data_IF_518410618425
#
_entry.id   IF_518410618425
#
_cell.length_a   1.000
_cell.length_b   1.000
_cell.length_c   1.000
_cell.angle_alpha   90.00
_cell.angle_beta   90.00
_cell.angle_gamma   90.00
#
_symmetry.space_group_name_H-M   'P 1'
#
loop_
_entity.id
_entity.type
_entity.pdbx_description
1 polymer ?
#
# COMPACT_ATOMS: atom_id res chain seq x y z
N UNK A 1 15.06 -3.27 -14.74
CA UNK A 1 14.73 -4.63 -14.81
C UNK A 1 13.11 -5.42 -15.53
N UNK A 2 13.73 -6.16 -17.29
CA UNK A 2 14.54 -6.71 -17.35
C UNK A 2 13.33 -8.68 -16.75
N UNK A 3 12.61 -8.33 -17.40
CA UNK A 3 11.59 -9.92 -17.47
C UNK A 3 10.30 -9.66 -17.21
N UNK A 4 9.41 -9.79 -18.09
CA UNK A 4 8.69 -11.31 -18.90
C UNK A 4 8.82 -10.79 -20.56
N UNK A 5 9.70 -10.90 -21.27
CA UNK A 5 9.36 -10.94 -23.19
C UNK A 5 9.64 -12.35 -23.15
N UNK A 6 9.17 -12.92 -23.83
CA UNK A 6 8.86 -14.76 -24.04
C UNK A 6 7.07 -14.77 -23.46
N UNK A 7 6.46 -15.68 -24.29
CA UNK A 7 6.21 -16.32 -25.23
C UNK A 7 5.05 -15.97 -26.47
N UNK A 8 5.48 -15.40 -27.46
CA UNK A 8 5.15 -15.00 -28.23
C UNK A 8 5.62 -16.07 -29.77
N UNK A 9 5.22 -17.40 -29.64
CA UNK A 9 5.97 -18.09 -30.51
C UNK A 9 4.47 -19.30 -30.95
N UNK A 10 4.01 -18.47 -31.95
CA UNK A 10 3.56 -20.30 -33.01
C UNK A 10 2.32 -20.23 -33.19
N UNK A 11 1.98 -18.94 -34.09
CA UNK A 11 0.32 -18.85 -35.39
C UNK A 11 1.30 -18.31 -36.32
N UNK A 12 1.86 -18.90 -37.12
CA UNK A 12 2.14 -18.18 -38.29
C UNK A 12 1.75 -19.02 -39.40
N UNK A 13 0.56 -18.82 -40.26
CA UNK A 13 -0.01 -19.41 -41.01
C UNK A 13 -0.46 -18.71 -42.45
N UNK A 14 0.51 -18.74 -43.50
CA UNK A 14 0.62 -18.37 -45.14
C UNK A 14 -0.80 -17.84 -45.13
N UNK A 15 -0.92 -16.99 -46.27
CA UNK A 15 -1.78 -16.62 -46.98
C UNK A 15 -1.64 -17.90 -48.28
N UNK A 16 -2.39 -18.90 -48.24
CA UNK A 16 -2.23 -19.65 -49.30
C UNK A 16 -4.38 -20.30 -49.99
N UNK A 17 -4.38 -20.23 -51.20
CA UNK A 17 -5.78 -20.93 -51.36
C UNK A 17 -5.68 -22.39 -51.39
N UNK A 18 -5.97 -22.94 -50.45
CA UNK A 18 -6.31 -25.14 -50.51
C UNK A 18 -7.52 -24.42 -48.86
N UNK A 19 -8.99 -25.40 -49.13
CA UNK A 19 -9.32 -25.57 -47.76
C UNK A 19 -8.74 -26.48 -47.28
N UNK A 20 -7.83 -26.03 -46.31
CA UNK A 20 -7.21 -26.77 -45.20
C UNK A 20 -8.21 -26.57 -44.17
N UNK A 21 -9.32 -27.09 -43.87
CA UNK A 21 -9.66 -27.62 -42.54
C UNK A 21 -8.27 -27.66 -41.18
N UNK A 22 -8.45 -26.13 -40.75
CA UNK A 22 -7.72 -26.67 -39.07
C UNK A 22 -8.50 -27.28 -38.63
N UNK A 23 -8.88 -27.87 -38.00
CA UNK A 23 -9.71 -29.30 -37.19
C UNK A 23 -9.13 -28.79 -35.69
N UNK A 24 -10.17 -27.89 -35.30
CA UNK A 24 -9.83 -27.37 -33.84
C UNK A 24 -10.13 -28.68 -32.95
N UNK A 25 -9.22 -28.87 -32.12
CA UNK A 25 -8.75 -30.04 -31.50
C UNK A 25 -9.53 -30.15 -29.75
N UNK A 26 -10.13 -30.75 -29.35
CA UNK A 26 -10.85 -31.37 -27.53
C UNK A 26 -9.68 -31.01 -27.39
N UNK A 27 -8.63 -30.78 -27.47
CA UNK A 27 -7.08 -30.33 -26.07
C UNK A 27 -6.97 -29.08 -26.68
N UNK A 28 -7.17 -28.26 -27.67
CA UNK A 28 -7.32 -26.88 -27.36
C UNK A 28 -8.55 -26.03 -26.71
N UNK A 29 -9.92 -26.73 -26.83
CA UNK A 29 -10.68 -26.64 -26.05
C UNK A 29 -10.48 -26.29 -24.34
N UNK A 30 -9.45 -27.74 -24.13
CA UNK A 30 -8.92 -27.88 -22.70
C UNK A 30 -8.30 -26.68 -21.92
N UNK A 31 -7.36 -26.46 -23.04
CA UNK A 31 -6.48 -25.35 -22.81
C UNK A 31 -6.63 -24.49 -22.40
N UNK A 32 -7.83 -23.78 -23.53
CA UNK A 32 -8.31 -22.81 -23.27
C UNK A 32 -9.36 -22.21 -21.99
N UNK A 33 -9.76 -23.51 -21.76
CA UNK A 33 -10.50 -23.49 -20.37
C UNK A 33 -9.78 -23.51 -18.92
N UNK A 34 -8.72 -24.09 -18.98
CA UNK A 34 -7.22 -23.88 -18.01
C UNK A 34 -6.81 -22.51 -18.04
N UNK A 35 -6.39 -21.94 -19.37
CA UNK A 35 -6.23 -20.57 -19.53
C UNK A 35 -7.12 -19.49 -17.94
N UNK A 36 -8.45 -19.78 -18.62
CA UNK A 36 -9.52 -19.12 -18.14
C UNK A 36 -9.55 -18.96 -16.68
N UNK A 37 -9.63 -20.34 -16.23
CA UNK A 37 -9.90 -20.90 -14.77
C UNK A 37 -8.39 -20.52 -14.29
N UNK A 38 -7.49 -20.07 -15.05
CA UNK A 38 -5.61 -19.64 -14.07
C UNK A 38 -6.61 -18.41 -14.32
N UNK A 39 -6.75 -17.49 -15.12
CA UNK A 39 -7.13 -16.14 -14.59
C UNK A 39 -8.10 -15.58 -13.91
N UNK A 40 -8.88 -16.37 -13.68
CA UNK A 40 -10.00 -16.12 -12.48
C UNK A 40 -9.59 -16.22 -10.90
N UNK A 41 -8.87 -17.63 -10.82
CA UNK A 41 -8.03 -17.72 -9.81
C UNK A 41 -6.85 -16.46 -9.66
N UNK A 42 -6.22 -16.05 -10.15
CA UNK A 42 -5.47 -15.21 -9.83
C UNK A 42 -6.31 -13.78 -10.02
N UNK A 43 -7.39 -13.20 -10.52
CA UNK A 43 -8.31 -11.94 -10.43
C UNK A 43 -8.84 -11.63 -9.12
N UNK A 44 -9.56 -13.45 -8.67
CA UNK A 44 -9.94 -13.30 -7.29
C UNK A 44 -8.83 -13.19 -6.21
N UNK A 45 -7.30 -13.69 -6.13
CA UNK A 45 -6.21 -13.48 -5.35
C UNK A 45 -5.89 -12.42 -5.45
N UNK A 46 -6.14 -11.70 -6.50
CA UNK A 46 -5.82 -10.10 -6.89
C UNK A 46 -6.63 -8.99 -6.05
N UNK A 47 -7.98 -9.25 -6.17
CA UNK A 47 -8.99 -8.83 -5.71
C UNK A 47 -9.17 -8.35 -4.07
N UNK A 48 -8.57 -10.09 -3.66
CA UNK A 48 -8.17 -9.83 -1.87
C UNK A 48 -6.96 -9.15 -1.49
N UNK A 49 -6.29 -8.58 -2.33
CA UNK A 49 -4.80 -8.28 -2.18
C UNK A 49 -5.59 -6.94 -2.08
N UNK A 50 -5.91 -6.46 -3.42
CA UNK A 50 -6.50 -5.26 -3.56
C UNK A 50 -7.50 -4.60 -2.00
N UNK A 51 -8.46 -5.56 -1.54
CA UNK A 51 -9.30 -5.20 -0.77
C UNK A 51 -8.45 -4.55 0.77
N UNK A 52 -7.55 -5.95 0.77
CA UNK A 52 -6.32 -5.82 1.67
C UNK A 52 -5.23 -4.46 2.12
N UNK A 53 -5.49 -4.27 0.94
CA UNK A 53 -4.07 -2.62 1.01
C UNK A 53 -5.37 -1.82 0.87
N UNK A 54 -6.61 -1.33 -0.13
CA UNK A 54 -7.55 -0.54 0.68
C UNK A 54 -7.93 -0.16 2.05
N UNK A 55 -8.07 -1.26 2.96
CA UNK A 55 -7.94 -1.47 4.14
C UNK A 55 -6.73 -1.04 5.14
N UNK A 56 -5.52 -1.22 4.78
CA UNK A 56 -4.42 -0.97 5.55
C UNK A 56 -4.19 0.54 5.24
N UNK A 57 -4.60 1.28 3.57
CA UNK A 57 -4.64 2.49 3.22
C UNK A 57 -5.42 3.88 4.14
N UNK A 58 -6.45 2.55 4.81
CA UNK A 58 -7.62 3.75 5.41
C UNK A 58 -7.21 3.50 6.86
N UNK A 59 -6.66 2.43 7.25
CA UNK A 59 -5.49 2.76 8.69
C UNK A 59 -4.80 3.74 8.73
N UNK A 60 -3.76 3.72 7.28
CA UNK A 60 -2.61 4.69 7.54
C UNK A 60 -2.78 6.25 7.55
N UNK A 61 -4.23 6.71 6.84
CA UNK A 61 -5.05 7.98 6.99
C UNK A 61 -5.73 8.44 8.36
N UNK A 62 -5.82 7.53 8.88
CA UNK A 62 -6.83 7.34 10.32
C UNK A 62 -5.27 7.83 11.05
N UNK A 63 -4.12 6.92 11.00
CA UNK A 63 -2.95 7.17 11.78
C UNK A 63 -2.51 8.19 11.74
N UNK A 64 -1.70 8.52 10.24
CA UNK A 64 -1.36 9.99 9.84
C UNK A 64 -2.31 11.28 10.70
N UNK A 65 -3.75 11.28 10.41
CA UNK A 65 -4.59 12.17 11.23
C UNK A 65 -4.89 12.23 12.45
N UNK A 66 -4.30 11.24 13.36
CA UNK A 66 -3.90 10.91 14.96
C UNK A 66 -2.77 11.50 15.03
N UNK A 67 -1.53 11.33 14.31
CA UNK A 67 -0.37 11.84 14.11
C UNK A 67 -0.15 13.46 14.25
N UNK A 68 -1.05 13.99 13.14
CA UNK A 68 -0.98 15.35 13.35
C UNK A 68 -1.83 16.26 14.62
N UNK A 69 -2.72 15.73 14.59
CA UNK A 69 -3.62 16.30 16.07
C UNK A 69 -2.30 15.68 17.43
N UNK A 70 -2.05 14.52 17.74
CA UNK A 70 -1.17 15.01 18.41
C UNK A 70 0.55 15.84 18.59
N UNK A 71 0.98 15.95 17.43
CA UNK A 71 1.92 16.72 17.00
C UNK A 71 1.50 18.22 17.45
N UNK A 72 0.28 18.71 16.80
CA UNK A 72 -0.20 20.38 17.06
C UNK A 72 -0.32 20.29 18.46
N UNK A 73 -1.05 18.93 19.36
CA UNK A 73 -0.92 18.91 20.91
C UNK A 73 0.24 19.41 21.28
N UNK A 74 0.93 18.41 21.24
CA UNK A 74 2.68 18.29 21.77
C UNK A 74 3.25 19.68 21.70
N UNK A 75 2.89 20.33 20.27
CA UNK A 75 3.76 21.28 20.30
C UNK A 75 3.05 22.91 20.44
N UNK A 76 1.67 22.86 21.06
CA UNK A 76 0.98 23.76 22.37
C UNK A 76 1.31 23.76 23.51
N UNK A 77 1.56 22.27 24.11
CA UNK A 77 2.05 21.85 25.52
C UNK A 77 3.45 22.40 25.46
N UNK A 78 4.58 22.42 24.37
CA UNK A 78 6.05 22.72 24.31
C UNK A 78 5.36 23.75 24.44
N UNK A 79 4.84 24.86 23.89
CA UNK A 79 4.79 25.89 24.39
C UNK A 79 4.17 26.93 25.74
N UNK A 80 3.49 25.97 26.04
CA UNK A 80 2.97 26.35 27.71
C UNK A 80 3.62 26.65 28.55
N UNK A 81 4.37 25.37 28.06
CA UNK A 81 5.61 24.92 29.19
C UNK A 81 7.04 25.82 28.78
N UNK A 82 7.32 26.30 27.93
CA UNK A 82 8.29 26.91 28.00
C UNK A 82 8.05 28.61 28.20
N UNK A 83 7.03 28.81 28.40
CA UNK A 83 6.46 30.10 29.06
C UNK A 83 6.58 29.77 30.42
N UNK A 84 6.10 28.76 31.26
CA UNK A 84 6.40 28.73 33.03
C UNK A 84 7.74 28.58 33.37
N UNK A 85 8.88 28.08 32.13
CA UNK A 85 10.23 28.13 32.40
C UNK A 85 10.52 28.91 32.42
N UNK A 86 10.21 30.00 31.76
CA UNK A 86 10.29 31.73 32.23
C UNK A 86 9.84 32.17 33.18
N UNK A 87 9.03 31.85 33.55
CA UNK A 87 8.63 32.51 34.96
C UNK A 87 9.54 31.51 36.10
N UNK A 88 9.58 30.29 35.96
CA UNK A 88 10.96 29.64 36.86
C UNK A 88 12.07 30.28 36.40
N UNK A 89 12.34 30.83 35.51
CA UNK A 89 13.91 31.59 35.51
C UNK A 89 14.30 32.36 35.38
N UNK A 90 12.79 33.47 35.67
CA UNK A 90 13.07 35.15 36.41
C UNK A 90 12.84 34.50 37.84
N UNK A 91 12.48 34.17 38.16
CA UNK A 91 12.21 33.51 40.00
C UNK A 91 13.90 33.46 40.60
N UNK A 92 14.70 32.23 39.60
CA UNK A 92 16.16 31.81 39.83
C UNK A 92 16.31 32.97 40.14
N UNK A 93 16.50 34.12 38.67
CA UNK A 93 17.40 35.70 38.19
C UNK A 93 17.10 36.22 39.91
N UNK A 94 16.14 36.52 39.81
CA UNK A 94 15.72 37.72 41.39
C UNK A 94 15.91 37.08 42.70
N UNK A 95 16.06 35.47 42.53
CA UNK A 95 16.91 34.84 43.74
C UNK A 95 18.47 34.54 43.53
N UNK A 96 19.05 35.85 43.65
CA UNK A 96 20.57 35.91 43.29
C UNK A 96 20.93 34.26 43.07
N UNK A 97 20.41 33.51 41.99
CA UNK A 97 21.29 32.05 41.65
C UNK A 97 21.70 32.26 40.03
N UNK A 98 22.84 31.42 39.43
CA UNK A 98 23.21 31.92 38.58
C UNK A 98 22.77 31.02 37.18
N UNK A 99 22.32 32.23 35.89
CA UNK A 99 21.18 31.58 34.83
C UNK A 99 21.82 30.64 34.01
N UNK A 100 23.22 30.26 34.07
CA UNK A 100 23.93 29.49 33.13
C UNK A 100 23.75 28.37 33.68
N UNK A 101 23.34 27.85 34.89
CA UNK A 101 23.05 26.01 35.10
C UNK A 101 21.30 25.64 34.62
N UNK A 102 20.86 26.45 33.81
CA UNK A 102 19.66 26.31 33.49
C UNK A 102 19.80 25.44 31.75
N UNK A 103 20.85 26.53 31.17
CA UNK A 103 21.00 26.39 29.74
C UNK A 103 21.49 24.70 30.01
N UNK A 104 22.37 24.71 30.85
CA UNK A 104 23.14 23.40 30.36
C UNK A 104 22.62 22.03 31.22
N UNK A 105 21.18 22.23 32.51
CA UNK A 105 20.17 21.34 32.57
C UNK A 105 19.45 21.10 31.15
N UNK A 106 19.22 22.05 30.61
CA UNK A 106 17.80 21.95 29.06
C UNK A 106 18.82 20.88 28.16
N UNK A 107 20.02 20.95 28.06
CA UNK A 107 20.99 20.12 26.94
C UNK A 107 21.25 18.72 27.78
N UNK A 108 21.30 18.68 29.20
CA UNK A 108 22.10 17.42 29.93
C UNK A 108 21.63 16.06 29.44
N UNK A 109 22.18 14.49 29.42
CA UNK A 109 21.50 13.85 29.32
C UNK A 109 20.95 13.52 30.86
N UNK A 110 20.11 12.25 30.24
CA UNK A 110 18.97 11.84 31.49
C UNK A 110 19.71 11.26 32.90
N UNK A 111 21.18 10.81 32.85
CA UNK A 111 22.06 10.79 34.05
C UNK A 111 22.37 11.86 35.11
N UNK A 112 23.05 12.96 33.87
CA UNK A 112 23.33 14.00 34.36
C UNK A 112 22.45 15.29 35.28
N UNK A 113 20.87 14.82 34.33
CA UNK A 113 19.97 15.92 34.60
C UNK A 113 18.90 15.51 36.09
N UNK A 114 19.23 14.01 36.42
CA UNK A 114 18.86 13.74 38.13
C UNK A 114 19.65 14.69 39.12
N UNK A 115 21.10 14.62 38.56
CA UNK A 115 21.64 15.07 40.00
C UNK A 115 21.92 16.77 39.45
N UNK A 116 21.55 17.44 38.62
CA UNK A 116 21.55 18.63 38.16
C UNK A 116 19.90 19.38 38.93
N UNK A 117 19.10 18.72 38.52
CA UNK A 117 17.43 19.17 39.00
C UNK A 117 17.65 19.12 40.38
N UNK A 118 17.75 18.11 40.89
CA UNK A 118 18.32 17.59 42.60
C UNK A 118 19.27 19.03 43.24
N UNK A 119 20.00 19.43 42.54
CA UNK A 119 21.24 20.48 42.78
C UNK A 119 20.20 21.83 42.67
N UNK A 120 19.26 21.88 41.56
CA UNK A 120 18.96 23.44 41.37
C UNK A 120 17.08 23.22 42.53
N UNK A 121 17.52 22.28 43.25
CA UNK A 121 16.01 22.16 43.79
C UNK A 121 16.53 22.47 45.18
N UNK A 122 17.77 21.70 45.44
CA UNK A 122 18.17 22.15 46.34
C UNK A 122 18.90 23.88 47.36
N UNK A 123 19.21 24.72 45.96
CA UNK A 123 20.08 25.52 46.07
C UNK A 123 19.07 27.03 45.77
N UNK A 124 18.25 26.68 44.67
CA UNK A 124 17.11 27.68 44.39
C UNK A 124 15.89 27.53 45.04
N UNK A 125 15.65 26.04 45.63
CA UNK A 125 14.56 25.87 46.04
C UNK A 125 12.77 25.67 45.09
N UNK A 126 13.47 25.61 43.52
CA UNK A 126 12.44 25.50 42.48
C UNK A 126 12.62 24.06 42.52
N UNK A 127 11.56 23.65 41.85
CA UNK A 127 10.71 22.04 41.16
C UNK A 127 11.18 22.00 39.69
N UNK A 128 11.92 21.05 39.97
CA UNK A 128 12.41 20.51 38.36
C UNK A 128 11.43 20.25 37.07
N UNK A 129 10.32 19.55 37.79
CA UNK A 129 8.97 19.12 36.97
C UNK A 129 9.02 20.30 35.43
N UNK A 130 8.66 21.03 35.75
CA UNK A 130 8.71 21.87 33.98
C UNK A 130 9.82 21.50 33.19
N UNK A 131 10.99 21.44 33.53
CA UNK A 131 12.37 21.04 32.58
C UNK A 131 12.11 19.59 32.36
N UNK A 132 11.45 18.40 33.23
CA UNK A 132 11.18 17.42 32.88
C UNK A 132 10.05 17.15 31.81
N UNK A 133 9.11 17.62 31.64
CA UNK A 133 7.61 17.96 31.26
C UNK A 133 8.22 18.28 30.12
N UNK A 134 8.66 19.66 29.78
CA UNK A 134 9.48 20.32 28.46
C UNK A 134 9.88 19.05 27.59
N UNK A 135 11.06 18.30 28.67
CA UNK A 135 11.67 16.92 27.19
C UNK A 135 10.95 16.25 27.39
N UNK A 136 9.85 15.99 27.98
CA UNK A 136 8.87 14.35 27.44
C UNK A 136 8.72 14.90 25.96
N UNK A 137 8.04 16.21 26.27
CA UNK A 137 7.00 16.92 25.32
C UNK A 137 7.68 16.72 23.95
N UNK A 138 9.16 16.97 23.96
CA UNK A 138 10.20 17.20 23.11
C UNK A 138 10.44 16.32 22.47
N UNK A 139 10.46 15.46 23.22
CA UNK A 139 11.08 13.55 22.50
C UNK A 139 9.36 13.07 22.08
N UNK A 140 8.77 13.43 22.95
CA UNK A 140 7.05 13.14 22.49
C UNK A 140 7.15 13.31 20.67
N UNK A 141 7.09 14.69 20.69
CA UNK A 141 6.94 15.55 19.30
C UNK A 141 7.96 14.62 17.92
N UNK A 142 9.60 14.62 18.60
CA UNK A 142 10.58 13.81 17.58
C UNK A 142 10.04 12.87 17.36
N UNK A 143 9.08 11.65 18.01
CA UNK A 143 8.83 10.21 17.81
C UNK A 143 7.39 10.53 17.03
N UNK A 144 7.00 11.38 17.19
CA UNK A 144 5.48 11.10 16.49
C UNK A 144 5.82 11.83 14.79
N UNK A 145 6.85 12.63 15.23
CA UNK A 145 6.96 13.56 13.52
C UNK A 145 7.82 12.62 12.50
N UNK A 146 8.49 11.67 13.44
CA UNK A 146 9.62 10.32 12.90
C UNK A 146 8.34 9.44 12.34
N UNK A 147 7.97 8.89 13.36
CA UNK A 147 6.25 8.25 12.41
C UNK A 147 5.11 8.67 12.06
N UNK A 148 5.17 10.02 11.41
CA UNK A 148 3.98 10.78 10.62
C UNK A 148 4.61 10.59 9.62
N UNK A 149 5.99 10.50 9.45
CA UNK A 149 6.93 10.46 7.90
C UNK A 149 6.73 8.98 7.12
N UNK A 150 7.55 8.40 8.18
CA UNK A 150 7.30 6.81 8.15
C UNK A 150 5.63 6.66 7.59
N UNK A 151 4.68 6.54 8.54
CA UNK A 151 3.53 6.42 7.91
C UNK A 151 2.64 7.22 6.08
N UNK A 152 3.20 8.24 6.02
CA UNK A 152 3.30 9.11 5.01
C UNK A 152 4.20 8.26 3.76
N UNK A 153 5.30 7.57 4.24
CA UNK A 153 5.96 7.44 2.81
C UNK A 153 5.47 6.03 3.14
N UNK A 154 4.42 5.19 3.66
CA UNK A 154 4.27 4.27 3.61
C UNK A 154 2.87 3.87 2.74
N UNK A 155 1.80 5.33 3.33
CA UNK A 155 0.54 5.48 2.48
C UNK A 155 1.08 5.87 0.87
N UNK A 156 2.03 6.47 0.39
CA UNK A 156 2.49 7.34 -1.08
C UNK A 156 2.44 5.63 -1.81
N UNK A 157 3.73 4.95 -0.77
CA UNK A 157 3.87 3.33 -1.67
C UNK A 157 2.46 2.78 -2.01
N UNK A 158 2.07 2.46 -1.07
CA UNK A 158 0.63 1.51 -0.91
C UNK A 158 -0.41 2.22 -1.64
N UNK A 159 -0.33 3.56 -1.80
CA UNK A 159 -1.65 4.06 -3.23
C UNK A 159 -0.63 3.86 -4.24
N UNK A 160 0.41 3.95 -4.76
CA UNK A 160 1.27 3.66 -6.21
C UNK A 160 0.64 2.07 -6.26
N UNK A 161 1.10 0.64 -5.06
CA UNK A 161 1.20 -0.51 -5.10
C UNK A 161 -0.54 -0.84 -5.67
N UNK A 162 -1.40 0.40 -5.07
CA UNK A 162 -3.47 0.36 -5.57
C UNK A 162 -3.35 0.17 -6.83
N UNK A 163 -2.56 1.77 -7.47
CA UNK A 163 -2.52 1.60 -8.83
C UNK A 163 -2.44 0.65 -9.61
N UNK A 164 -1.30 0.25 -9.01
CA UNK A 164 -0.38 -1.10 -10.37
C UNK A 164 -1.53 -1.92 -10.37
N UNK A 165 -2.25 -2.58 -9.23
CA UNK A 165 -3.03 -3.74 -9.33
C UNK A 165 -4.11 -3.33 -9.74
N UNK A 166 -5.08 -2.25 -9.68
CA UNK A 166 -6.08 -1.74 -10.68
C UNK A 166 -5.92 -1.85 -11.84
N UNK A 167 -5.04 -1.74 -12.10
CA UNK A 167 -4.12 -1.60 -13.87
C UNK A 167 -4.28 -3.27 -14.42
N UNK A 168 -3.52 -3.84 -13.01
CA UNK A 168 -3.18 -5.38 -13.52
C UNK A 168 -4.99 -6.10 -13.25
N UNK A 169 -5.56 -5.58 -12.85
CA UNK A 169 -7.06 -6.29 -12.81
C UNK A 169 -7.85 -6.16 -13.98
N UNK A 170 -7.71 -4.69 -14.38
CA UNK A 170 -8.21 -4.33 -15.87
C UNK A 170 -8.09 -5.31 -17.11
N UNK A 171 -6.09 -5.08 -17.08
CA UNK A 171 -5.78 -6.21 -18.36
C UNK A 171 -6.22 -7.81 -17.81
N UNK A 172 -6.11 -8.02 -16.78
CA UNK A 172 -6.78 -9.83 -16.70
C UNK A 172 -8.25 -9.57 -16.82
N UNK A 173 -9.02 -9.08 -16.66
CA UNK A 173 -10.39 -8.40 -16.95
C UNK A 173 -10.44 -8.69 -18.67
N UNK A 174 -9.51 -8.40 -19.63
CA UNK A 174 -9.63 -7.80 -21.00
C UNK A 174 -9.11 -8.88 -21.26
N UNK A 175 -8.09 -9.56 -21.23
CA UNK A 175 -7.45 -11.14 -21.21
C UNK A 175 -8.86 -12.09 -21.03
N UNK A 176 -9.15 -12.30 -19.94
CA UNK A 176 -10.40 -13.22 -19.73
C UNK A 176 -11.55 -12.57 -20.89
N UNK A 177 -11.99 -11.91 -21.09
CA UNK A 177 -13.26 -11.64 -21.78
C UNK A 177 -13.05 -12.00 -23.66
N UNK A 178 -11.48 -11.34 -23.74
CA UNK A 178 -11.04 -11.89 -25.04
C UNK A 178 -10.86 -13.38 -25.26
N UNK A 179 -10.32 -13.80 -24.21
CA UNK A 179 -10.53 -15.32 -24.47
C UNK A 179 -11.71 -16.59 -24.35
N UNK A 180 -13.02 -15.47 -23.36
CA UNK A 180 -14.44 -16.14 -23.47
C UNK A 180 -14.93 -15.97 -24.96
N UNK A 181 -15.05 -14.47 -25.74
CA UNK A 181 -15.44 -14.12 -26.86
C UNK A 181 -14.88 -15.47 -27.93
N UNK A 182 -13.35 -15.29 -27.71
CA UNK A 182 -12.96 -16.74 -28.71
C UNK A 182 -13.67 -17.83 -28.55
N UNK A 183 -13.79 -18.28 -27.35
CA UNK A 183 -14.55 -19.52 -26.78
C UNK A 183 -15.78 -19.86 -27.10
N UNK A 184 -16.79 -18.87 -27.56
CA UNK A 184 -17.48 -18.53 -28.10
C UNK A 184 -18.05 -18.66 -29.62
N UNK A 185 -17.07 -18.19 -30.19
CA UNK A 185 -17.00 -18.28 -31.44
C UNK A 185 -16.44 -19.28 -31.66
N UNK A 186 -15.73 -20.07 -31.23
CA UNK A 186 -15.09 -21.23 -31.92
C UNK A 186 -16.41 -22.66 -31.55
N UNK A 187 -17.10 -22.23 -30.23
CA UNK A 187 -18.20 -23.51 -30.09
C UNK A 187 -19.41 -23.26 -31.09
N UNK A 188 -19.52 -21.89 -31.58
CA UNK A 188 -20.60 -21.65 -32.93
C UNK A 188 -20.40 -22.26 -33.93
N UNK A 189 -18.68 -22.72 -34.31
CA UNK A 189 -18.53 -23.07 -35.36
C UNK A 189 -18.79 -24.73 -35.29
N UNK A 190 -18.04 -25.13 -34.34
CA UNK A 190 -18.62 -26.08 -34.43
C UNK A 190 -19.61 -27.13 -34.30
N UNK A 191 -20.94 -26.10 -34.05
CA UNK A 191 -22.37 -26.71 -33.97
C UNK A 191 -22.81 -26.29 -35.17
N UNK A 192 -22.29 -25.35 -36.10
CA UNK A 192 -22.20 -25.37 -37.46
C UNK A 192 -22.06 -26.16 -38.18
N UNK A 193 -21.07 -26.87 -38.23
CA UNK A 193 -19.93 -28.28 -38.73
C UNK A 193 -21.22 -29.09 -38.27
N UNK A 194 -21.19 -29.90 -37.31
CA UNK A 194 -22.12 -30.98 -36.93
C UNK A 194 -22.84 -31.11 -37.38
N UNK A 195 -23.73 -29.67 -37.52
CA UNK A 195 -25.09 -29.33 -38.49
C UNK A 195 -24.98 -29.93 -39.92
N UNK A 196 -24.30 -29.23 -40.52
CA UNK A 196 -23.55 -29.41 -41.77
C UNK A 196 -23.75 -31.20 -41.96
N UNK A 197 -22.68 -31.74 -41.26
CA UNK A 197 -22.15 -33.29 -41.43
C UNK A 197 -23.26 -33.46 -41.35
N UNK A 198 -24.45 -33.63 -40.44
CA UNK A 198 -25.73 -34.43 -40.11
C UNK A 198 -26.46 -34.01 -41.23
N UNK A 199 -27.19 -33.06 -42.03
CA UNK A 199 -27.66 -32.90 -42.42
C UNK A 199 -26.61 -33.70 -44.39
N UNK A 200 -25.84 -33.87 -44.48
CA UNK A 200 -25.00 -34.47 -45.34
C UNK A 200 -25.06 -35.96 -45.47
N UNK A 201 -25.19 -36.24 -43.96
CA UNK A 201 -25.25 -37.51 -44.04
C UNK A 201 -26.74 -37.86 -44.27
N UNK A 202 -28.13 -37.49 -43.69
CA UNK A 202 -29.29 -37.21 -44.03
C UNK A 202 -29.47 -37.24 -45.50
N UNK A 203 -28.76 -36.07 -46.12
CA UNK A 203 -28.95 -36.19 -47.72
C UNK A 203 -29.08 -37.81 -48.09
N UNK A 204 -27.29 -38.06 -47.93
CA UNK A 204 -26.57 -39.36 -48.57
C UNK A 204 -27.35 -40.33 -48.33
N UNK A 205 -28.42 -40.63 -46.98
CA UNK A 205 -29.07 -41.31 -46.13
C UNK A 205 -30.56 -41.83 -47.07
N UNK A 206 -30.85 -40.57 -48.04
CA UNK A 206 -32.29 -40.24 -48.66
C UNK A 206 -32.05 -40.81 -49.82
N UNK A 207 -30.56 -40.47 -50.67
CA UNK A 207 -30.16 -41.11 -51.86
C UNK A 207 -30.19 -42.35 -52.37
N UNK A 208 -29.98 -43.11 -50.76
CA UNK A 208 -29.97 -44.75 -51.16
C UNK A 208 -31.24 -45.25 -51.12
#
# INVERSE_FOLDING_TARGET
MRRIARILAGLLVLSFAAPAIAEVTDEDLDRVRSEISQITAESQALGDAVQRAWARQAELEQEIARLQGSIEFARVQIVQTEERLEEVAVEIYMGSTSTASLSMLLSAESDELSAGLQYLREVSGVDGSVITELRVFRRQLDQQTERLAEASAEAEILTAELQQMAAQLLEELGEAQQLYDQLVEQQRREEEERRRAAEEAARRAAEE
#
